data_IF_436120025244
#
_entry.id   IF_436120025244
#
_cell.length_a   1.000
_cell.length_b   1.000
_cell.length_c   1.000
_cell.angle_alpha   90.00
_cell.angle_beta   90.00
_cell.angle_gamma   90.00
#
_symmetry.space_group_name_H-M   'P 1'
#
loop_
_entity.id
_entity.type
_entity.pdbx_description
1 polymer ?
#
# COMPACT_ATOMS: atom_id res chain seq x y z
N UNK A 1 0.30 20.66 24.79
CA UNK A 1 -0.62 20.75 23.54
C UNK A 1 0.84 20.50 21.95
N UNK A 2 0.15 19.98 21.17
CA UNK A 2 1.01 19.39 19.73
C UNK A 2 0.15 20.40 19.01
N UNK A 3 0.89 20.60 17.96
CA UNK A 3 0.57 21.32 16.88
C UNK A 3 -0.63 20.36 15.92
N UNK A 4 0.05 18.78 15.84
CA UNK A 4 -0.32 17.83 14.67
C UNK A 4 -0.86 16.25 16.31
N UNK A 5 -2.02 16.26 16.03
CA UNK A 5 -1.92 14.19 16.55
C UNK A 5 -2.47 13.97 15.22
N UNK A 6 -1.52 12.54 15.45
CA UNK A 6 -1.85 11.38 13.86
C UNK A 6 -2.59 10.10 14.84
N UNK A 7 -3.03 9.50 14.09
CA UNK A 7 -4.08 8.46 15.10
C UNK A 7 -3.59 7.22 13.44
N UNK A 8 -3.53 6.09 14.48
CA UNK A 8 -2.58 5.22 13.43
C UNK A 8 -1.21 5.46 12.70
N UNK A 9 -1.00 5.79 13.83
CA UNK A 9 0.89 6.47 13.02
C UNK A 9 1.37 5.67 13.38
N UNK A 10 1.38 4.26 13.62
CA UNK A 10 2.13 2.95 13.31
C UNK A 10 2.27 2.19 12.15
N UNK A 11 0.88 2.62 10.84
CA UNK A 11 1.41 2.47 9.98
C UNK A 11 1.69 3.14 9.22
N UNK A 12 2.36 2.56 7.58
CA UNK A 12 3.26 3.06 6.83
C UNK A 12 2.69 4.99 6.14
N UNK A 13 2.02 4.82 6.38
CA UNK A 13 1.44 5.96 5.63
C UNK A 13 1.56 7.40 6.93
N UNK A 14 0.60 6.67 7.82
CA UNK A 14 1.07 7.57 9.09
C UNK A 14 2.76 7.75 9.82
N UNK A 15 3.73 7.08 9.54
CA UNK A 15 4.95 6.76 10.02
C UNK A 15 5.64 8.16 8.97
N UNK A 16 5.16 7.95 7.47
CA UNK A 16 5.84 9.13 6.25
C UNK A 16 5.24 10.34 6.82
N UNK A 17 3.75 10.73 6.83
CA UNK A 17 3.32 11.88 8.08
C UNK A 17 3.53 12.65 8.69
N UNK A 18 3.84 11.37 10.02
CA UNK A 18 4.84 11.90 11.12
C UNK A 18 6.13 12.55 10.45
N UNK A 19 7.05 12.32 9.93
CA UNK A 19 8.49 12.61 9.76
C UNK A 19 7.74 13.71 8.58
N UNK A 20 7.50 13.67 7.78
CA UNK A 20 7.01 15.20 6.96
C UNK A 20 6.65 16.06 7.30
N UNK A 21 5.45 16.15 8.59
CA UNK A 21 4.89 17.26 9.57
C UNK A 21 6.35 17.33 9.96
N UNK A 22 6.72 16.98 11.14
CA UNK A 22 8.42 16.72 11.72
C UNK A 22 9.28 18.00 11.28
N UNK A 23 10.04 17.96 10.11
CA UNK A 23 10.80 17.98 9.45
C UNK A 23 10.13 19.33 9.46
N UNK A 24 9.04 19.70 9.19
CA UNK A 24 8.42 20.80 8.94
C UNK A 24 8.24 21.85 10.31
N UNK A 25 9.21 21.17 10.95
CA UNK A 25 9.10 21.91 12.52
C UNK A 25 7.91 21.72 13.41
N UNK A 26 7.00 21.03 12.87
CA UNK A 26 5.48 20.88 14.11
C UNK A 26 6.05 19.78 14.84
N UNK A 27 5.51 20.38 16.22
CA UNK A 27 4.98 19.09 17.51
C UNK A 27 4.29 18.27 17.20
N UNK A 28 4.37 16.97 16.80
CA UNK A 28 3.93 15.79 16.48
C UNK A 28 3.68 14.92 17.31
N UNK A 29 1.89 14.74 18.04
CA UNK A 29 1.77 13.18 18.53
C UNK A 29 1.43 12.59 17.61
N UNK A 30 2.27 11.06 17.79
CA UNK A 30 2.00 9.69 16.73
C UNK A 30 1.02 8.74 17.57
N UNK A 31 -0.11 8.42 17.45
CA UNK A 31 -0.57 7.54 18.36
C UNK A 31 -1.19 6.10 17.34
N UNK A 32 -0.65 4.76 18.14
CA UNK A 32 -0.34 4.14 17.70
C UNK A 32 -1.52 2.81 18.69
N UNK A 33 -2.53 2.12 18.33
CA UNK A 33 -3.10 1.35 19.29
C UNK A 33 -2.48 -0.14 19.54
N UNK A 34 -1.59 -0.65 18.60
CA UNK A 34 -0.43 -1.64 18.73
C UNK A 34 0.53 -1.38 19.38
N UNK A 35 1.88 -2.54 19.48
CA UNK A 35 2.68 -2.19 20.36
C UNK A 35 4.12 -1.89 19.78
N UNK A 36 3.50 -2.16 18.64
CA UNK A 36 4.92 -1.91 17.09
C UNK A 36 3.91 -1.27 15.96
N UNK A 37 5.08 -0.97 15.17
CA UNK A 37 4.01 -0.68 13.93
C UNK A 37 4.25 -1.68 13.24
N UNK A 38 3.25 -1.30 11.55
CA UNK A 38 2.96 -2.11 10.78
C UNK A 38 2.30 -3.41 10.99
N UNK A 39 1.38 -3.52 12.17
CA UNK A 39 1.05 -4.72 12.77
C UNK A 39 -0.34 -5.01 11.84
N UNK A 40 -0.93 -3.95 11.01
CA UNK A 40 -2.08 -4.80 10.01
C UNK A 40 -1.46 -4.25 8.96
N UNK A 41 -3.14 -3.73 8.32
CA UNK A 41 -2.85 -3.68 6.69
C UNK A 41 -0.95 -3.24 6.26
N UNK A 42 -0.60 -2.52 6.64
CA UNK A 42 1.17 -2.36 6.73
C UNK A 42 2.06 -3.25 6.59
N UNK A 43 1.78 -4.41 7.58
CA UNK A 43 2.67 -4.99 7.19
C UNK A 43 2.02 -6.50 6.89
N UNK A 44 0.99 -6.64 6.90
CA UNK A 44 0.28 -7.92 6.10
C UNK A 44 -0.23 -7.69 4.37
N UNK A 45 0.88 -7.01 3.80
CA UNK A 45 1.13 -7.01 2.71
C UNK A 45 1.43 -7.52 1.26
N UNK A 46 2.06 -7.48 0.25
CA UNK A 46 2.69 -8.12 -0.80
C UNK A 46 3.82 -7.30 -0.73
N UNK A 47 4.31 -6.17 0.30
CA UNK A 47 5.85 -5.51 0.27
C UNK A 47 6.20 -5.26 -0.73
N UNK A 48 5.69 -4.79 -2.18
CA UNK A 48 5.89 -4.09 -3.61
C UNK A 48 5.54 -2.65 -3.65
N UNK A 49 6.82 -2.40 -4.38
CA UNK A 49 6.81 -0.61 -4.88
C UNK A 49 6.33 -0.65 -6.02
N UNK A 50 4.96 -0.51 -6.16
CA UNK A 50 4.28 -0.45 -7.34
C UNK A 50 4.65 0.95 -8.18
N UNK A 51 5.03 0.82 -9.37
CA UNK A 51 5.02 2.13 -10.33
C UNK A 51 3.82 3.11 -10.44
N UNK A 52 2.46 2.30 -10.63
CA UNK A 52 1.12 2.87 -10.67
C UNK A 52 0.76 2.33 -12.12
N UNK A 53 1.33 1.47 -12.85
CA UNK A 53 0.88 1.05 -13.83
C UNK A 53 -0.24 0.47 -13.90
N UNK A 54 -0.95 -0.26 -12.91
CA UNK A 54 -2.19 -0.67 -13.41
C UNK A 54 -2.87 0.32 -12.97
N UNK A 55 -2.95 1.50 -12.13
CA UNK A 55 -3.69 2.54 -11.88
C UNK A 55 -4.22 3.24 -12.85
N UNK A 56 -5.59 3.44 -12.51
CA UNK A 56 -6.61 4.73 -13.42
C UNK A 56 -6.15 5.98 -13.59
N UNK A 57 -5.51 6.16 -14.82
CA UNK A 57 -5.22 7.79 -15.25
C UNK A 57 -5.77 8.70 -14.91
N UNK A 58 -5.57 10.16 -14.01
CA UNK A 58 -6.77 11.18 -13.52
C UNK A 58 -6.70 10.75 -11.95
N UNK A 59 -6.81 9.34 -11.38
CA UNK A 59 -6.72 9.36 -10.08
C UNK A 59 -5.26 9.63 -9.33
N UNK A 60 -5.78 9.81 -7.87
CA UNK A 60 -5.05 10.37 -6.71
C UNK A 60 -4.06 9.06 -6.73
N UNK A 61 -4.74 7.51 -6.79
CA UNK A 61 -3.86 6.51 -6.26
C UNK A 61 -2.55 6.65 -7.75
N UNK A 62 -3.35 6.84 -8.87
CA UNK A 62 -2.22 6.99 -9.92
C UNK A 62 -1.34 8.17 -9.55
N UNK A 63 -1.87 9.17 -9.34
CA UNK A 63 -0.60 10.45 -9.11
C UNK A 63 0.63 10.11 -8.42
N UNK A 64 -0.15 9.75 -7.04
CA UNK A 64 0.33 9.35 -5.74
C UNK A 64 1.67 8.00 -5.67
N UNK A 65 1.00 7.06 -6.51
CA UNK A 65 1.84 5.88 -6.80
C UNK A 65 3.57 6.12 -7.17
N UNK A 66 2.93 6.48 -8.35
CA UNK A 66 4.06 7.27 -8.93
C UNK A 66 5.01 8.12 -8.44
N UNK A 67 4.99 8.73 -7.81
CA UNK A 67 5.65 9.50 -7.29
C UNK A 67 6.47 9.14 -5.99
N UNK A 68 5.62 8.23 -4.77
CA UNK A 68 5.74 7.89 -4.12
C UNK A 68 6.19 6.60 -4.40
N UNK A 69 6.57 6.29 -5.43
CA UNK A 69 7.23 4.75 -5.54
C UNK A 69 8.77 5.49 -6.32
N UNK A 70 9.27 6.55 -6.14
CA UNK A 70 10.00 6.88 -7.12
C UNK A 70 10.81 7.44 -5.82
N UNK A 71 10.10 8.46 -4.55
CA UNK A 71 10.56 8.93 -3.39
C UNK A 71 11.29 7.71 -2.71
N UNK A 72 10.25 6.69 -2.90
CA UNK A 72 10.74 5.49 -1.59
C UNK A 72 11.98 4.43 -2.17
N UNK A 73 12.33 4.63 -3.29
CA UNK A 73 13.17 3.90 -3.80
C UNK A 73 14.39 4.57 -3.69
N UNK A 74 14.38 5.95 -3.70
CA UNK A 74 15.50 6.87 -3.34
C UNK A 74 15.98 7.11 -2.09
N UNK A 75 14.99 7.43 -1.24
CA UNK A 75 15.12 7.35 0.10
C UNK A 75 15.05 5.58 0.73
N UNK A 76 14.97 4.52 0.29
CA UNK A 76 15.00 3.09 0.65
C UNK A 76 17.24 3.17 0.09
N UNK A 77 17.68 3.75 -1.03
CA UNK A 77 18.79 3.72 -1.41
C UNK A 77 19.86 4.73 -0.13
N UNK A 78 19.70 5.89 0.16
CA UNK A 78 20.23 6.73 0.82
C UNK A 78 20.19 6.49 1.96
N UNK A 79 19.31 5.34 2.75
CA UNK A 79 19.29 4.76 3.96
C UNK A 79 19.36 3.27 4.42
N UNK A 80 20.24 3.09 3.06
CA UNK A 80 20.69 1.16 3.11
C UNK A 80 19.52 0.31 3.46
N UNK A 81 18.11 1.21 2.99
CA UNK A 81 16.89 -0.04 3.72
C UNK A 81 16.89 -1.06 2.21
N UNK A 82 17.14 -2.28 2.74
CA UNK A 82 16.91 -3.59 1.91
C UNK A 82 15.83 -3.47 0.78
N UNK A 83 16.37 -3.03 -0.03
CA UNK A 83 15.56 -2.55 -1.54
C UNK A 83 15.73 -4.09 -2.48
N UNK A 84 14.93 -4.53 -3.13
CA UNK A 84 15.15 -5.29 -4.82
C UNK A 84 14.74 -5.67 -6.10
N UNK A 85 14.89 -4.65 -6.58
CA UNK A 85 14.46 -3.95 -8.13
C UNK A 85 14.32 -5.38 -8.92
N UNK A 86 12.79 -5.73 -8.31
CA UNK A 86 12.58 -7.12 -8.79
C UNK A 86 11.77 -6.98 -10.63
N UNK A 87 11.51 -6.12 -10.81
CA UNK A 87 10.67 -5.39 -12.17
C UNK A 87 9.23 -6.58 -11.71
N UNK A 88 8.66 -6.42 -12.80
CA UNK A 88 7.30 -6.99 -12.86
C UNK A 88 7.03 -7.18 -14.10
N UNK A 89 6.37 -8.58 -14.41
CA UNK A 89 6.24 -9.42 -15.92
C UNK A 89 4.39 -9.40 -15.44
N UNK A 90 3.48 -8.70 -16.18
CA UNK A 90 2.32 -9.03 -16.17
C UNK A 90 2.42 -10.02 -17.80
N UNK A 91 2.15 -11.12 -17.34
CA UNK A 91 2.65 -12.54 -18.72
C UNK A 91 0.43 -13.13 -18.91
N UNK A 92 0.69 -13.40 -19.72
CA UNK A 92 -0.48 -14.14 -20.72
C UNK A 92 -0.24 -15.55 -20.19
N UNK A 93 -1.01 -16.43 -19.42
CA UNK A 93 -0.55 -17.89 -18.94
C UNK A 93 -0.79 -18.90 -20.24
N UNK A 94 0.26 -19.60 -20.79
CA UNK A 94 -0.19 -20.64 -21.68
C UNK A 94 -2.04 -21.17 -22.19
N UNK A 95 -2.65 -21.27 -20.92
CA UNK A 95 -3.60 -21.67 -21.27
C UNK A 95 -4.95 -20.90 -21.68
N UNK A 96 -4.38 -19.53 -22.07
CA UNK A 96 -5.50 -18.72 -22.17
C UNK A 96 -5.77 -18.72 -23.44
N UNK A 97 -4.77 -19.75 -24.53
CA UNK A 97 -5.23 -20.21 -26.40
C UNK A 97 -6.18 -20.90 -26.23
N UNK A 98 -6.69 -21.54 -25.01
CA UNK A 98 -7.83 -22.22 -24.90
C UNK A 98 -9.40 -21.66 -24.65
N UNK A 99 -9.30 -20.67 -24.23
CA UNK A 99 -10.29 -19.36 -23.42
C UNK A 99 -10.48 -18.74 -24.55
N UNK A 100 -9.54 -17.76 -25.29
CA UNK A 100 -9.42 -17.49 -26.55
C UNK A 100 -9.12 -15.99 -26.20
N UNK A 101 -7.92 -15.80 -26.60
CA UNK A 101 -6.58 -14.87 -26.52
C UNK A 101 -7.31 -13.34 -26.52
N UNK A 102 -8.71 -13.02 -26.90
CA UNK A 102 -8.87 -11.78 -27.16
C UNK A 102 -9.34 -10.71 -25.29
N UNK A 103 -9.32 -11.53 -24.65
CA UNK A 103 -9.37 -11.55 -23.20
C UNK A 103 -8.08 -10.53 -22.62
N UNK A 104 -7.34 -11.49 -22.72
CA UNK A 104 -5.96 -10.58 -22.62
C UNK A 104 -4.52 -9.61 -23.50
N UNK A 105 -5.27 -9.77 -25.24
CA UNK A 105 -5.28 -8.94 -25.49
C UNK A 105 -5.51 -7.59 -25.50
N UNK A 106 -6.99 -7.76 -24.80
CA UNK A 106 -7.61 -6.42 -24.50
C UNK A 106 -6.65 -6.14 -22.93
N UNK A 107 -7.15 -6.65 -22.35
CA UNK A 107 -6.12 -6.32 -21.17
C UNK A 107 -4.79 -5.70 -21.01
N UNK A 108 -4.03 -6.37 -22.09
CA UNK A 108 -2.59 -5.84 -22.25
C UNK A 108 -2.42 -4.63 -22.91
N UNK A 109 -3.76 -4.11 -23.76
CA UNK A 109 -3.61 -2.88 -24.66
C UNK A 109 -4.20 -2.07 -23.45
N UNK A 110 -5.15 -2.64 -22.89
CA UNK A 110 -5.98 -1.45 -22.01
C UNK A 110 -4.11 -1.05 -21.04
N UNK A 111 -3.69 -1.92 -20.29
CA UNK A 111 -2.17 -1.79 -19.31
C UNK A 111 -0.95 -0.47 -20.31
N UNK A 112 -1.14 -1.20 -21.59
CA UNK A 112 -0.30 -0.45 -22.46
C UNK A 112 -0.74 1.09 -22.22
N UNK A 113 -2.24 1.35 -22.73
CA UNK A 113 -2.42 3.08 -22.66
C UNK A 113 -2.36 3.28 -21.41
N UNK A 114 -2.65 2.97 -20.13
CA UNK A 114 -2.32 3.42 -18.98
C UNK A 114 -0.64 3.74 -18.87
N UNK A 115 -0.09 2.84 -18.97
CA UNK A 115 1.27 3.22 -18.89
C UNK A 115 1.77 4.15 -19.99
N UNK A 116 1.53 4.19 -21.04
CA UNK A 116 1.60 5.50 -21.91
C UNK A 116 1.10 6.50 -21.24
N UNK A 117 -0.02 6.54 -20.93
CA UNK A 117 -0.46 8.09 -20.51
C UNK A 117 -0.16 8.68 -19.45
N UNK A 118 0.54 7.92 -18.38
CA UNK A 118 1.07 8.22 -17.17
C UNK A 118 3.24 8.33 -17.35
N UNK A 119 3.57 8.16 -18.36
CA UNK A 119 4.65 8.21 -18.72
C UNK A 119 5.73 6.93 -18.05
N UNK A 120 5.39 6.00 -17.71
CA UNK A 120 5.82 4.55 -16.92
C UNK A 120 6.60 3.46 -18.16
N UNK A 121 8.26 3.71 -18.13
CA UNK A 121 9.05 2.38 -19.17
C UNK A 121 8.22 1.40 -18.70
N UNK A 122 7.89 0.57 -19.61
CA UNK A 122 7.81 -0.98 -20.08
C UNK A 122 8.05 -1.47 -21.41
N UNK A 123 8.49 -2.75 -21.43
CA UNK A 123 8.71 -3.11 -22.77
C UNK A 123 7.72 -4.69 -23.00
N UNK A 124 7.62 -4.84 -24.00
CA UNK A 124 6.70 -6.09 -24.97
C UNK A 124 7.45 -7.28 -24.46
N UNK A 125 6.91 -8.29 -24.37
CA UNK A 125 7.82 -9.79 -24.00
C UNK A 125 6.65 -10.08 -25.26
N UNK A 126 7.27 -10.74 -26.21
CA UNK A 126 6.16 -11.10 -27.43
C UNK A 126 6.44 -12.65 -27.82
N UNK A 127 7.18 -13.43 -26.75
CA UNK A 127 7.67 -14.91 -26.97
C UNK A 127 7.35 -15.88 -25.51
N UNK A 128 7.58 -16.70 -25.25
CA UNK A 128 7.79 -17.77 -24.30
C UNK A 128 9.22 -17.92 -24.07
N UNK A 129 10.35 -17.60 -25.18
CA UNK A 129 11.53 -17.68 -25.01
C UNK A 129 11.51 -16.33 -24.16
N UNK A 130 11.33 -14.91 -24.79
CA UNK A 130 11.37 -13.87 -23.92
C UNK A 130 10.72 -14.13 -22.27
N UNK A 131 10.13 -14.55 -22.22
CA UNK A 131 9.49 -15.16 -20.93
C UNK A 131 10.01 -15.62 -19.85
N UNK A 132 10.76 -16.80 -20.43
CA UNK A 132 12.28 -17.27 -19.85
C UNK A 132 13.29 -17.01 -19.06
N UNK A 133 13.20 -15.73 -20.33
CA UNK A 133 14.90 -14.55 -19.88
C UNK A 133 14.29 -14.06 -18.44
N UNK A 134 13.72 -13.59 -18.33
CA UNK A 134 12.69 -13.09 -17.00
C UNK A 134 12.47 -13.78 -15.84
N UNK A 135 11.31 -14.42 -16.18
CA UNK A 135 11.06 -15.57 -15.18
C UNK A 135 10.77 -16.80 -15.64
N UNK A 136 11.20 -17.92 -14.95
CA UNK A 136 11.59 -19.40 -15.44
C UNK A 136 9.90 -19.99 -14.96
N UNK A 137 8.92 -19.36 -15.40
CA UNK A 137 7.34 -19.51 -15.99
C UNK A 137 6.95 -19.48 -17.19
N UNK A 138 5.73 -20.26 -17.14
CA UNK A 138 5.49 -20.66 -18.92
C UNK A 138 4.05 -19.89 -19.15
N UNK A 139 4.34 -18.99 -20.25
CA UNK A 139 3.55 -17.84 -20.39
C UNK A 139 4.17 -17.64 -22.32
N UNK A 140 3.02 -17.24 -22.67
CA UNK A 140 2.55 -17.15 -24.05
C UNK A 140 3.92 -15.66 -24.47
N UNK A 141 3.85 -14.67 -23.87
CA UNK A 141 4.67 -13.22 -23.71
C UNK A 141 3.35 -12.41 -22.30
N UNK A 142 3.88 -11.22 -22.69
CA UNK A 142 3.32 -10.61 -21.93
C UNK A 142 3.78 -9.04 -22.05
N UNK A 143 4.01 -7.58 -20.40
CA UNK A 143 4.89 -6.64 -20.08
C UNK A 143 5.52 -6.97 -19.43
N UNK A 144 6.44 -6.13 -19.64
CA UNK A 144 7.71 -6.04 -18.49
C UNK A 144 7.87 -4.74 -17.94
N UNK A 145 7.60 -4.23 -16.86
CA UNK A 145 7.68 -3.50 -15.87
C UNK A 145 9.03 -3.17 -15.09
N UNK A 146 10.35 -2.47 -15.34
CA UNK A 146 11.56 -2.55 -14.88
C UNK A 146 10.93 -1.97 -13.66
N UNK A 147 10.40 -1.05 -13.45
CA UNK A 147 10.29 -0.08 -11.91
C UNK A 147 9.52 -0.29 -10.69
N UNK A 148 9.56 -1.39 -10.82
CA UNK A 148 8.98 -2.30 -9.41
C UNK A 148 9.89 -2.91 -8.68
N UNK A 149 9.55 -2.91 -7.54
CA UNK A 149 10.65 -3.43 -6.35
C UNK A 149 9.85 -4.05 -5.33
N UNK A 150 10.38 -4.75 -4.69
CA UNK A 150 9.97 -5.28 -3.24
C UNK A 150 10.69 -4.99 -1.93
N UNK A 151 10.12 -4.36 -0.83
CA UNK A 151 11.09 -3.42 -0.32
C UNK A 151 10.53 -4.29 1.35
N UNK A 152 11.92 -3.83 2.29
CA UNK A 152 11.92 -4.89 3.78
C UNK A 152 10.83 -3.57 4.09
N UNK A 153 10.16 -4.18 4.71
CA UNK A 153 8.40 -3.39 5.08
C UNK A 153 9.61 -2.85 6.66
N UNK A 154 9.58 -3.45 7.40
CA UNK A 154 9.86 -2.86 8.85
C UNK A 154 11.20 -2.35 9.00
N UNK A 155 12.19 -2.39 8.43
CA UNK A 155 12.92 -2.04 8.18
C UNK A 155 12.82 0.02 7.57
N UNK A 156 12.00 0.02 6.42
CA UNK A 156 11.43 1.08 5.86
C UNK A 156 10.37 1.84 7.21
N UNK A 157 9.70 1.47 7.87
CA UNK A 157 8.79 1.80 8.49
C UNK A 157 9.25 2.43 9.90
N UNK A 158 10.60 1.66 10.30
CA UNK A 158 11.42 2.25 11.47
C UNK A 158 12.33 3.18 11.24
N UNK A 159 12.85 3.07 9.72
CA UNK A 159 13.83 4.27 9.66
C UNK A 159 12.79 5.67 9.45
N UNK A 160 11.37 5.51 8.65
CA UNK A 160 10.56 6.73 8.89
C UNK A 160 10.42 7.29 10.11
N UNK A 161 9.59 6.14 10.97
CA UNK A 161 9.69 6.66 12.66
C UNK A 161 11.07 7.52 13.46
N UNK A 162 12.37 6.87 13.18
CA UNK A 162 13.22 6.99 13.87
C UNK A 162 13.63 8.46 13.31
N UNK A 163 13.54 9.20 11.27
CA UNK A 163 13.46 10.53 11.26
C UNK A 163 12.65 11.71 11.92
N UNK A 164 11.31 10.76 12.00
CA UNK A 164 9.97 11.38 13.00
C UNK A 164 10.04 11.96 14.22
N UNK A 165 11.17 11.16 15.01
CA UNK A 165 11.56 11.06 16.13
C UNK A 165 12.77 12.03 16.13
N UNK A 166 13.78 12.49 15.25
CA UNK A 166 14.52 12.86 15.79
C UNK A 166 14.56 14.23 15.13
N UNK A 167 13.47 14.38 13.75
CA UNK A 167 12.67 15.77 13.81
C UNK A 167 11.60 16.11 14.85
N UNK A 168 11.80 15.04 16.50
CA UNK A 168 10.59 16.12 16.80
C UNK A 168 9.02 15.42 17.80
N UNK A 169 9.14 14.52 16.56
CA UNK A 169 7.90 13.96 16.43
C UNK A 169 7.85 12.53 17.64
N UNK A 170 6.59 12.64 18.46
CA UNK A 170 6.64 11.54 19.65
C UNK A 170 5.43 10.64 18.92
N UNK A 171 6.08 9.46 19.25
CA UNK A 171 5.25 8.03 19.43
C UNK A 171 4.82 7.70 20.29
N UNK A 172 3.58 7.33 20.81
CA UNK A 172 2.69 6.38 21.91
C UNK A 172 1.85 5.12 21.30
N UNK A 173 2.54 4.20 21.32
CA UNK A 173 2.15 2.56 20.91
C UNK A 173 1.40 2.62 22.21
N UNK A 174 0.84 1.48 21.60
CA UNK A 174 -0.35 1.06 22.78
C UNK A 174 -1.85 1.99 23.10
N UNK A 175 -1.47 3.00 22.00
CA UNK A 175 -2.67 4.39 22.69
C UNK A 175 -3.59 4.30 21.59
N UNK A 176 -4.73 3.28 21.98
CA UNK A 176 -5.94 2.92 21.08
C UNK A 176 -6.86 4.52 21.78
N UNK A 177 -7.47 5.09 20.20
CA UNK A 177 -8.48 6.04 20.66
C UNK A 177 -9.84 5.69 20.97
N UNK A 178 -9.35 5.83 22.33
CA UNK A 178 -11.13 6.02 22.42
C UNK A 178 -12.40 7.03 22.48
N UNK A 179 -12.00 8.26 22.44
CA UNK A 179 -12.82 9.41 22.29
C UNK A 179 -11.59 10.24 21.80
N UNK A 180 -12.77 11.29 21.02
CA UNK A 180 -12.20 12.16 20.38
C UNK A 180 -13.21 14.03 20.63
N UNK A 181 -12.78 14.81 21.46
CA UNK A 181 -13.57 15.55 21.74
C UNK A 181 -13.27 17.26 20.57
N UNK A 182 -14.30 18.06 19.91
CA UNK A 182 -12.94 19.23 19.35
C UNK A 182 -13.69 20.51 20.40
N UNK A 183 -12.69 21.46 20.55
CA UNK A 183 -13.74 22.67 21.29
C UNK A 183 -12.77 23.57 20.38
N UNK A 184 -12.83 24.45 20.70
CA UNK A 184 -12.26 26.13 19.85
C UNK A 184 -10.80 26.39 19.65
N UNK A 185 -10.36 25.96 20.70
CA UNK A 185 -8.46 25.30 20.49
C UNK A 185 -7.78 24.18 20.12
N UNK A 186 -8.51 22.98 19.68
CA UNK A 186 -8.69 21.99 18.98
C UNK A 186 -8.89 20.68 19.35
N UNK A 187 -8.37 19.47 19.23
CA UNK A 187 -8.94 18.53 19.65
C UNK A 187 -8.17 17.86 20.95
N UNK A 188 -9.12 17.32 21.92
CA UNK A 188 -8.76 16.83 23.35
C UNK A 188 -8.86 15.12 22.53
N UNK A 189 -8.18 14.35 22.49
CA UNK A 189 -8.21 12.90 22.22
C UNK A 189 -7.65 12.13 23.56
N UNK A 190 -8.43 10.81 23.76
CA UNK A 190 -8.56 10.23 24.83
C UNK A 190 -8.21 9.06 24.74
N UNK A 191 -7.00 8.33 25.09
CA UNK A 191 -6.64 6.79 25.15
C UNK A 191 -7.17 5.91 26.06
N UNK A 192 -7.19 4.92 26.68
CA UNK A 192 -7.12 3.62 28.44
C UNK A 192 -6.70 4.67 28.73
N UNK A 193 -5.67 5.13 28.47
CA UNK A 193 -4.33 5.21 29.71
C UNK A 193 -4.14 6.85 29.93
N UNK A 194 -4.31 7.66 28.49
CA UNK A 194 -3.56 9.19 28.67
C UNK A 194 -4.48 10.04 27.67
N UNK A 195 -4.14 11.26 28.03
CA UNK A 195 -5.26 12.38 27.09
C UNK A 195 -3.83 13.08 26.16
N UNK A 196 -4.43 13.56 25.36
CA UNK A 196 -3.72 14.32 24.30
C UNK A 196 -4.18 15.37 23.58
N UNK A 197 -4.03 16.82 23.41
CA UNK A 197 -4.72 17.90 22.62
C UNK A 197 -3.56 18.49 21.65
N UNK A 198 -4.33 18.55 20.83
CA UNK A 198 -3.58 19.17 19.58
C UNK A 198 -4.72 19.90 19.03
N UNK A 199 -4.05 20.82 18.19
CA UNK A 199 -4.44 22.14 17.05
C UNK A 199 -5.46 21.52 15.91
N UNK A 200 -4.47 20.37 15.45
CA UNK A 200 -5.43 19.54 14.31
C UNK A 200 -5.29 18.17 14.45
N UNK A 201 -5.95 17.58 13.99
CA UNK A 201 -5.92 15.72 13.84
C UNK A 201 -5.74 15.19 11.85
N UNK A 202 -4.92 14.65 12.11
CA UNK A 202 -4.76 13.42 10.92
C UNK A 202 -5.17 11.84 11.20
N UNK A 203 -5.87 11.82 10.31
CA UNK A 203 -6.52 10.43 10.60
C UNK A 203 -6.26 9.70 10.00
N UNK A 204 -4.89 8.68 10.32
CA UNK A 204 -4.44 7.71 9.35
C UNK A 204 -4.60 5.88 9.87
N UNK A 205 -5.97 6.18 10.69
CA UNK A 205 -5.94 4.83 10.87
C UNK A 205 -6.79 3.87 10.23
N UNK A 206 -5.93 3.43 8.92
CA UNK A 206 -6.49 2.33 8.08
C UNK A 206 -7.73 1.85 8.20
N UNK A 207 -7.62 0.80 8.69
CA UNK A 207 -9.17 -0.40 8.75
C UNK A 207 -9.99 0.41 9.46
N UNK A 208 -9.64 1.71 10.20
CA UNK A 208 -10.22 2.41 11.31
C UNK A 208 -10.68 3.69 10.83
N UNK A 209 -10.62 4.18 9.76
CA UNK A 209 -9.93 5.36 9.51
C UNK A 209 -11.69 5.94 9.56
N UNK A 210 -12.74 4.80 9.17
CA UNK A 210 -14.08 6.02 9.24
C UNK A 210 -14.51 6.19 10.61
N UNK A 211 -14.21 5.02 11.45
CA UNK A 211 -14.46 5.37 12.84
C UNK A 211 -14.12 6.63 13.40
N UNK A 212 -12.50 6.38 13.41
CA UNK A 212 -12.09 7.95 13.63
C UNK A 212 -12.35 8.70 13.13
N UNK A 213 -12.56 9.17 11.73
CA UNK A 213 -13.63 10.41 10.96
C UNK A 213 -14.77 10.60 12.11
N UNK A 214 -16.08 9.45 12.33
CA UNK A 214 -16.91 9.65 13.22
C UNK A 214 -16.80 10.59 14.40
N UNK A 215 -15.55 9.51 14.84
CA UNK A 215 -15.72 9.96 16.18
C UNK A 215 -15.28 11.65 16.73
N UNK A 216 -14.37 11.76 15.54
CA UNK A 216 -14.01 13.34 15.40
C UNK A 216 -15.24 14.22 14.62
N UNK A 217 -16.14 14.21 14.70
CA UNK A 217 -17.28 14.63 14.47
C UNK A 217 -17.41 14.78 12.63
N UNK A 218 -16.54 14.43 12.07
CA UNK A 218 -16.26 13.99 10.41
C UNK A 218 -17.00 13.90 9.73
N UNK A 219 -16.80 13.38 8.35
CA UNK A 219 -17.85 12.72 7.68
C UNK A 219 -17.97 11.09 7.56
N UNK A 220 -19.43 10.68 7.61
CA UNK A 220 -18.89 9.31 7.90
C UNK A 220 -18.87 8.78 6.02
N UNK A 221 -18.12 7.61 6.08
CA UNK A 221 -17.84 6.83 4.67
C UNK A 221 -18.35 5.42 5.32
N UNK A 222 -19.03 5.27 4.19
CA UNK A 222 -19.33 3.66 3.64
C UNK A 222 -17.86 2.71 3.39
N UNK A 223 -17.59 2.01 4.31
CA UNK A 223 -16.40 0.78 3.61
C UNK A 223 -16.78 -0.43 3.31
N UNK A 224 -15.86 -0.79 2.45
CA UNK A 224 -15.85 -2.56 2.22
C UNK A 224 -14.51 -2.69 2.58
N UNK A 225 -14.58 -4.09 3.18
CA UNK A 225 -13.28 -4.88 3.51
C UNK A 225 -13.00 -5.86 2.35
N UNK A 226 -11.90 -6.22 2.30
CA UNK A 226 -11.11 -7.21 1.19
C UNK A 226 -10.54 -8.21 1.82
N UNK A 227 -10.41 -9.54 2.08
CA UNK A 227 -9.80 -10.33 2.95
C UNK A 227 -8.52 -10.93 1.92
N UNK A 228 -7.18 -10.67 1.94
CA UNK A 228 -6.51 -10.86 0.87
C UNK A 228 -5.62 -12.16 2.19
N UNK A 229 -5.35 -13.38 1.43
CA UNK A 229 -4.76 -14.47 1.95
C UNK A 229 -3.41 -14.77 0.97
N UNK A 230 -2.28 -15.01 1.53
CA UNK A 230 -1.05 -15.55 1.18
C UNK A 230 -0.53 -17.09 1.51
N UNK A 231 -0.01 -17.84 0.37
CA UNK A 231 0.88 -18.56 0.66
C UNK A 231 1.97 -18.49 0.71
N UNK A 232 2.86 -19.12 1.38
CA UNK A 232 4.63 -18.89 0.67
C UNK A 232 4.48 -20.43 -0.41
N UNK A 233 5.37 -20.55 -1.15
CA UNK A 233 5.92 -21.34 -2.01
C UNK A 233 7.38 -21.84 -1.22
N UNK A 234 7.24 -23.24 -1.14
CA UNK A 234 7.95 -23.46 -0.34
C UNK A 234 9.60 -23.70 -1.00
N UNK A 235 10.82 -23.37 -0.39
CA UNK A 235 11.56 -23.61 -0.67
C UNK A 235 12.43 -21.95 -1.84
N UNK A 236 11.12 -21.02 -1.61
CA UNK A 236 11.93 -19.94 -1.54
C UNK A 236 12.34 -19.47 -3.18
N UNK A 237 12.71 -18.18 -3.45
CA UNK A 237 13.75 -18.08 -4.73
C UNK A 237 15.22 -18.70 -4.88
N UNK A 238 15.91 -19.32 -4.42
CA UNK A 238 16.63 -20.58 -4.30
C UNK A 238 16.08 -21.89 -4.79
N UNK A 239 14.95 -22.49 -4.82
CA UNK A 239 13.85 -23.63 -5.44
C UNK A 239 13.68 -22.91 -6.82
N UNK A 240 12.88 -21.73 -6.59
CA UNK A 240 11.98 -21.57 -8.13
C UNK A 240 12.33 -20.76 -8.76
N UNK A 241 13.69 -20.33 -8.50
CA UNK A 241 14.72 -19.27 -9.69
C UNK A 241 13.33 -18.14 -9.83
N UNK A 242 12.45 -17.71 -9.14
CA UNK A 242 11.57 -16.64 -9.62
C UNK A 242 11.94 -15.30 -8.78
N UNK A 243 12.81 -14.47 -9.41
CA UNK A 243 13.30 -12.95 -8.87
C UNK A 243 12.50 -12.02 -9.31
N UNK A 244 11.17 -11.87 -10.20
CA UNK A 244 10.35 -10.97 -10.77
C UNK A 244 9.02 -11.39 -10.26
N UNK A 245 8.67 -10.81 -10.06
CA UNK A 245 7.11 -10.25 -9.59
C UNK A 245 6.52 -10.36 -11.08
N UNK A 246 5.34 -11.96 -10.77
CA UNK A 246 4.99 -12.51 -12.27
C UNK A 246 3.27 -12.28 -11.96
N UNK A 247 2.82 -11.55 -12.63
CA UNK A 247 1.22 -11.19 -12.33
C UNK A 247 0.61 -12.08 -13.81
N UNK A 248 -0.67 -11.98 -13.79
CA UNK A 248 -1.57 -12.62 -14.54
C UNK A 248 -2.32 -11.68 -14.85
N UNK A 249 -2.39 -11.58 -16.47
CA UNK A 249 -2.77 -10.35 -17.20
C UNK A 249 -4.48 -10.73 -17.03
N UNK A 250 -5.11 -9.57 -16.36
CA UNK A 250 -6.19 -10.16 -16.01
C UNK A 250 -7.26 -9.20 -16.42
N UNK A 251 -8.78 -9.43 -16.79
CA UNK A 251 -10.06 -8.79 -18.01
C UNK A 251 -9.90 -7.42 -16.89
N UNK A 252 -10.02 -6.70 -18.18
CA UNK A 252 -10.09 -5.16 -17.81
C UNK A 252 -11.47 -4.39 -16.74
N UNK A 253 -12.13 -4.82 -16.84
CA UNK A 253 -13.10 -5.41 -15.47
C UNK A 253 -12.98 -6.17 -13.92
N UNK A 254 -11.72 -6.33 -13.99
CA UNK A 254 -11.22 -7.52 -12.59
C UNK A 254 -11.22 -6.41 -11.78
N UNK A 255 -11.70 -6.90 -10.49
CA UNK A 255 -11.65 -5.85 -9.10
C UNK A 255 -9.93 -6.17 -8.56
N UNK A 256 -9.34 -7.02 -8.93
CA UNK A 256 -8.29 -7.82 -8.49
C UNK A 256 -7.45 -7.63 -9.59
N UNK A 257 -5.59 -7.35 -8.68
CA UNK A 257 -5.10 -7.60 -10.03
C UNK A 257 -4.32 -8.73 -10.39
N UNK A 258 -5.01 -10.15 -9.74
CA UNK A 258 -5.14 -10.92 -9.88
C UNK A 258 -3.84 -11.83 -8.76
N UNK A 259 -3.99 -13.38 -8.42
CA UNK A 259 -2.96 -14.12 -8.00
C UNK A 259 -2.09 -13.89 -8.57
N UNK A 260 -0.95 -13.39 -7.78
CA UNK A 260 0.75 -13.58 -8.12
C UNK A 260 1.99 -14.07 -7.43
N UNK A 261 2.75 -14.20 -8.22
CA UNK A 261 4.25 -14.47 -7.78
C UNK A 261 4.80 -13.34 -7.40
N UNK A 262 5.73 -13.29 -5.64
CA UNK A 262 6.24 -12.26 -5.36
C UNK A 262 7.46 -12.88 -4.41
N UNK A 263 8.19 -12.41 -4.99
CA UNK A 263 9.96 -12.98 -3.91
C UNK A 263 9.68 -12.09 -2.96
N UNK A 264 10.29 -11.57 -1.91
CA UNK A 264 10.52 -10.99 -0.64
C UNK A 264 12.10 -10.75 -0.75
N UNK A 265 12.67 -9.71 0.02
CA UNK A 265 13.97 -9.07 0.80
C UNK A 265 13.96 -10.10 1.15
N UNK A 266 14.11 -11.49 2.13
CA UNK A 266 14.47 -12.51 2.87
C UNK A 266 14.62 -13.83 1.72
N UNK A 267 14.49 -13.54 0.63
CA UNK A 267 14.90 -14.42 -0.29
C UNK A 267 13.22 -15.79 -0.50
N UNK A 268 12.19 -15.47 0.49
CA UNK A 268 11.04 -16.29 0.11
C UNK A 268 10.28 -15.55 -0.83
N UNK A 269 9.66 -16.62 -1.41
CA UNK A 269 9.02 -16.57 -2.54
C UNK A 269 6.98 -17.16 -1.89
N UNK A 270 6.16 -15.40 -2.17
CA UNK A 270 4.68 -15.77 -1.95
C UNK A 270 3.94 -15.84 -3.45
N UNK A 271 2.42 -16.63 -2.56
CA UNK A 271 1.79 -16.54 -3.94
C UNK A 271 0.53 -15.68 -3.38
N UNK A 272 -0.41 -14.83 -4.12
CA UNK A 272 -1.10 -13.78 -3.65
C UNK A 272 -1.21 -12.36 -3.92
N UNK A 273 -1.90 -11.64 -3.43
CA UNK A 273 -3.09 -12.02 -2.66
C UNK A 273 -4.56 -12.44 -3.02
N UNK A 274 -4.88 -13.22 -2.28
CA UNK A 274 -7.04 -12.92 -3.00
C UNK A 274 -7.53 -11.90 -2.79
N UNK A 275 -9.18 -12.37 -3.14
CA UNK A 275 -9.54 -11.04 -3.01
C UNK A 275 -11.19 -11.31 -2.68
N UNK A 276 -11.22 -11.97 -1.32
CA UNK A 276 -12.69 -11.96 -1.05
C UNK A 276 -13.44 -11.45 -0.02
N UNK A 277 -14.21 -10.89 0.01
CA UNK A 277 -14.93 -10.13 0.93
C UNK A 277 -14.65 -10.72 2.41
N UNK A 278 -14.25 -9.94 3.93
CA UNK A 278 -14.25 -10.08 4.97
C UNK A 278 -15.35 -10.58 5.47
N UNK A 279 -15.02 -11.63 6.37
CA UNK A 279 -14.05 -11.86 6.65
C UNK A 279 -14.04 -13.62 6.06
N UNK A 280 -14.01 -14.31 5.23
CA UNK A 280 -14.23 -15.56 4.15
C UNK A 280 -12.36 -15.82 3.85
N UNK A 281 -12.09 -16.64 3.92
CA UNK A 281 -10.82 -17.12 3.93
C UNK A 281 -10.79 -17.50 2.37
N UNK A 282 -9.63 -17.20 1.24
CA UNK A 282 -10.01 -18.05 0.16
C UNK A 282 -9.32 -19.47 0.71
N UNK A 283 -9.95 -20.36 -0.53
CA UNK A 283 -9.70 -22.24 -0.30
C UNK A 283 -8.06 -22.07 -0.91
N UNK A 284 -7.13 -22.69 -0.64
CA UNK A 284 -5.90 -23.24 -1.05
C UNK A 284 -6.01 -23.48 -2.44
N UNK A 285 -7.04 -24.30 -3.10
CA UNK A 285 -6.88 -24.65 -4.45
C UNK A 285 -7.35 -23.31 -5.42
N UNK A 286 -7.62 -22.20 -4.92
CA UNK A 286 -7.18 -20.75 -5.53
C UNK A 286 -6.02 -20.72 -6.21
N UNK A 287 -5.22 -20.57 -5.36
CA UNK A 287 -3.96 -20.31 -5.38
C UNK A 287 -2.82 -20.89 -6.38
N UNK A 288 -3.20 -22.67 -6.18
CA UNK A 288 -2.86 -23.80 -6.77
C UNK A 288 -3.47 -23.67 -7.90
N UNK A 289 -4.52 -22.87 -8.40
CA UNK A 289 -4.69 -23.48 -9.55
C UNK A 289 -4.21 -22.10 -10.71
N UNK A 290 -4.03 -21.24 -9.69
CA UNK A 290 -3.50 -19.40 -10.27
C UNK A 290 -1.91 -19.40 -10.46
N UNK A 291 -1.22 -20.87 -9.54
CA UNK A 291 -0.38 -21.19 -9.83
C UNK A 291 0.42 -22.24 -10.84
N UNK A 292 -0.48 -23.46 -11.26
CA UNK A 292 -0.51 -24.36 -12.63
C UNK A 292 -0.25 -23.09 -13.77
N UNK A 293 -1.07 -22.36 -13.87
CA UNK A 293 -1.19 -21.16 -14.98
C UNK A 293 0.36 -21.14 -15.09
N UNK A 294 1.54 -20.82 -14.88
CA UNK A 294 2.92 -20.74 -14.98
C UNK A 294 3.54 -21.51 -14.57
N UNK A 295 3.07 -22.93 -13.61
CA UNK A 295 4.18 -23.50 -12.95
C UNK A 295 3.22 -25.04 -13.04
N UNK A 296 3.48 -25.97 -14.16
CA UNK A 296 2.55 -26.55 -14.01
C UNK A 296 3.11 -27.80 -12.97
N UNK A 297 3.98 -28.11 -13.20
CA UNK A 297 4.67 -28.80 -12.05
C UNK A 297 4.29 -28.66 -10.37
N UNK A 298 3.93 -27.76 -9.88
CA UNK A 298 3.48 -27.53 -8.92
C UNK A 298 1.75 -28.16 -8.27
N UNK A 299 1.95 -29.02 -6.89
CA UNK A 299 1.78 -29.64 -5.88
C UNK A 299 1.14 -28.95 -4.84
N UNK A 300 0.34 -29.13 -4.25
CA UNK A 300 -0.26 -28.83 -2.88
C UNK A 300 0.60 -28.70 -1.91
N UNK A 301 1.93 -30.06 -1.64
CA UNK A 301 2.44 -29.43 -0.45
C UNK A 301 3.58 -28.35 -0.78
N UNK A 302 4.05 -27.79 -2.00
CA UNK A 302 4.65 -26.80 -2.18
C UNK A 302 4.15 -25.78 -1.78
N UNK A 303 2.85 -25.36 -1.24
CA UNK A 303 2.39 -24.08 -0.98
C UNK A 303 1.82 -24.42 0.78
N UNK A 304 2.81 -23.59 1.17
CA UNK A 304 1.79 -23.32 2.74
C UNK A 304 1.52 -21.94 3.14
N UNK A 305 0.72 -22.38 4.21
CA UNK A 305 -0.39 -20.92 4.77
C UNK A 305 0.78 -19.66 5.00
N UNK A 306 0.47 -18.45 4.78
CA UNK A 306 1.54 -17.48 5.21
C UNK A 306 0.89 -16.73 6.24
N UNK A 307 -0.09 -16.12 5.67
CA UNK A 307 -0.96 -14.59 6.30
C UNK A 307 -2.14 -13.94 5.57
N UNK A 308 -2.37 -13.76 6.59
CA UNK A 308 -3.59 -12.71 5.44
C UNK A 308 -3.83 -10.87 6.31
N UNK A 309 -4.07 -10.33 5.05
CA UNK A 309 -4.60 -9.20 5.31
C UNK A 309 -5.71 -8.38 5.10
N UNK A 310 -5.76 -7.28 5.63
CA UNK A 310 -7.18 -6.98 5.45
C UNK A 310 -6.70 -5.69 4.38
N UNK A 311 -7.89 -4.88 3.77
CA UNK A 311 -7.79 -3.76 2.54
C UNK A 311 -8.93 -3.11 2.94
N UNK A 312 -9.06 -1.92 3.48
CA UNK A 312 -10.06 -0.96 3.42
C UNK A 312 -10.29 -0.09 2.01
N UNK A 313 -11.85 -0.67 1.47
CA UNK A 313 -12.09 -0.29 0.67
C UNK A 313 -13.54 1.03 0.27
N UNK A 314 -12.95 1.96 -0.30
CA UNK A 314 -14.57 3.06 -0.56
C UNK A 314 -14.80 2.94 -2.06
N UNK A 315 -16.31 3.32 -1.90
CA UNK A 315 -17.08 2.52 -3.54
C UNK A 315 -16.23 3.74 -4.76
N UNK A 316 -15.47 4.53 -4.15
CA UNK A 316 -14.53 5.57 -4.76
C UNK A 316 -13.79 4.90 -6.06
N UNK A 317 -13.01 3.73 -5.65
CA UNK A 317 -12.06 2.88 -5.88
C UNK A 317 -10.89 3.93 -6.17
N UNK A 318 -11.21 4.79 -5.29
CA UNK A 318 -9.92 6.05 -5.10
C UNK A 318 -9.33 6.22 -3.70
N UNK A 319 -8.05 6.65 -3.51
CA UNK A 319 -8.10 7.68 -2.21
C UNK A 319 -8.20 8.52 -1.88
N UNK A 320 -9.33 8.65 -0.74
CA UNK A 320 -9.93 9.67 -0.26
C UNK A 320 -9.18 10.44 1.10
N UNK A 321 -8.18 11.54 0.20
CA UNK A 321 -7.41 11.99 1.51
C UNK A 321 -8.14 13.68 1.20
N UNK A 322 -8.53 14.05 2.33
CA UNK A 322 -9.57 15.23 2.48
C UNK A 322 -9.34 16.08 3.51
N UNK A 323 -9.16 17.26 3.66
CA UNK A 323 -9.15 18.60 4.49
C UNK A 323 -10.10 18.76 4.74
N UNK A 324 -11.29 18.32 5.99
CA UNK A 324 -12.20 19.13 6.51
C UNK A 324 -11.65 20.63 7.35
N UNK A 325 -12.42 21.51 6.82
CA UNK A 325 -11.77 23.10 7.37
C UNK A 325 -12.87 23.55 8.48
N UNK A 326 -13.01 22.72 9.23
CA UNK A 326 -13.50 22.92 10.24
C UNK A 326 -13.02 24.02 11.18
N UNK A 327 -13.06 24.22 12.07
CA UNK A 327 -12.21 24.18 12.80
C UNK A 327 -12.59 23.71 14.69
N UNK A 328 -12.00 22.89 14.99
CA UNK A 328 -10.26 22.61 14.68
C UNK A 328 -10.31 21.88 13.25
N UNK A 329 -9.18 21.80 12.58
CA UNK A 329 -9.04 21.26 11.04
C UNK A 329 -8.79 20.28 11.38
N UNK A 330 -9.30 18.18 10.52
CA UNK A 330 -9.25 17.20 10.33
C UNK A 330 -9.06 17.01 8.82
N UNK A 331 -7.71 16.21 8.76
CA UNK A 331 -6.97 15.47 7.87
C UNK A 331 -7.74 13.70 7.67
N UNK A 332 -8.38 13.47 6.44
CA UNK A 332 -9.45 12.10 6.73
C UNK A 332 -8.50 11.31 5.46
N UNK A 333 -7.47 10.37 5.64
CA UNK A 333 -6.97 9.40 4.66
C UNK A 333 -8.20 8.17 5.16
N UNK A 334 -8.83 7.98 3.93
CA UNK A 334 -9.90 7.08 3.58
C UNK A 334 -9.53 5.85 2.82
N UNK A 335 -9.91 4.59 2.98
CA UNK A 335 -9.81 3.83 1.57
C UNK A 335 -8.45 3.46 1.19
N UNK A 336 -7.21 4.11 1.97
CA UNK A 336 -5.81 3.92 1.74
C UNK A 336 -5.26 2.05 1.51
N UNK A 337 -6.00 1.69 0.75
CA UNK A 337 -6.02 0.36 0.19
C UNK A 337 -4.33 0.32 -0.68
N UNK A 338 -4.35 -0.88 -1.67
CA UNK A 338 -3.55 -1.55 -2.43
C UNK A 338 -2.96 0.10 -3.57
N UNK A 339 -2.65 0.81 -4.43
CA UNK A 339 -0.83 1.06 -4.08
C UNK A 339 -0.95 2.00 -2.56
N UNK A 340 -1.26 1.58 -1.73
CA UNK A 340 -0.81 2.75 -0.66
C UNK A 340 0.50 2.86 0.20
N UNK A 341 1.16 1.71 0.22
CA UNK A 341 2.55 1.83 0.97
C UNK A 341 3.52 2.24 -0.80
N UNK A 342 3.45 2.25 -1.76
CA UNK A 342 3.69 2.64 -2.57
C UNK A 342 4.06 3.91 -2.90
N UNK A 343 2.48 4.85 -2.48
CA UNK A 343 1.91 5.70 -2.52
C UNK A 343 2.59 6.82 -0.94
N UNK A 344 2.98 6.31 0.28
CA UNK A 344 3.21 6.67 1.62
C UNK A 344 3.45 7.87 1.38
N UNK A 345 5.21 8.52 1.19
CA UNK A 345 5.87 9.10 0.97
C UNK A 345 5.08 10.48 -0.03
N UNK A 346 4.29 10.46 -0.73
CA UNK A 346 3.86 11.52 -1.46
C UNK A 346 2.37 11.61 -1.01
N UNK A 347 2.03 10.72 -0.45
CA UNK A 347 0.99 10.64 0.63
C UNK A 347 0.95 11.54 1.66
N UNK A 348 2.41 11.59 2.28
CA UNK A 348 2.94 12.47 3.41
C UNK A 348 2.76 14.14 3.15
N UNK A 349 3.32 14.00 1.78
CA UNK A 349 3.98 15.40 1.44
C UNK A 349 2.30 15.94 0.68
N UNK A 350 1.78 15.51 0.54
CA UNK A 350 -0.19 15.80 -0.47
C UNK A 350 -0.44 16.43 0.81
N UNK A 351 -0.43 15.62 2.06
CA UNK A 351 -0.92 16.10 3.58
C UNK A 351 -0.51 17.45 3.75
N UNK A 352 0.92 17.31 4.11
CA UNK A 352 1.72 18.90 4.48
C UNK A 352 0.86 20.03 3.38
N UNK A 353 1.04 19.86 2.44
CA UNK A 353 0.10 20.74 1.64
C UNK A 353 -1.00 20.96 1.86
N UNK A 354 -1.86 20.40 2.42
CA UNK A 354 -3.57 20.48 2.32
C UNK A 354 -3.48 21.36 3.73
N UNK A 355 -2.55 20.71 4.77
CA UNK A 355 -2.58 21.65 5.95
C UNK A 355 -1.77 22.83 5.58
N UNK A 356 -1.06 23.35 4.41
CA UNK A 356 -0.14 24.62 4.65
C UNK A 356 -1.28 25.64 4.01
N UNK A 357 -2.52 25.07 2.91
CA UNK A 357 -3.45 25.79 2.13
C UNK A 357 -4.53 26.10 2.98
N UNK A 358 -4.44 25.00 4.39
CA UNK A 358 -5.38 25.57 5.10
C UNK A 358 -4.85 25.74 6.34
N UNK A 359 -5.06 27.11 6.85
CA UNK A 359 -5.03 28.04 7.96
C UNK A 359 -4.29 27.31 9.14
N UNK A 360 -3.56 26.66 9.21
CA UNK A 360 -2.44 25.94 10.18
C UNK A 360 -1.54 27.14 10.13
N UNK A 361 -0.73 27.56 8.92
CA UNK A 361 0.58 28.51 9.04
C UNK A 361 0.20 29.64 9.42
N UNK A 362 -1.57 29.98 10.22
CA UNK A 362 -1.46 31.62 10.82
C UNK A 362 -1.69 31.41 12.23
N UNK A 363 -1.83 29.92 12.32
CA UNK A 363 -1.74 30.04 13.89
C UNK A 363 0.04 29.84 15.37
N UNK A 364 0.97 30.06 14.04
CA UNK A 364 2.02 30.10 14.47
C UNK A 364 2.47 32.00 14.65
N UNK A 365 1.71 32.53 14.24
CA UNK A 365 1.58 34.04 14.61
C UNK A 365 0.68 35.08 15.33
N UNK A 366 0.18 34.09 16.46
CA UNK A 366 -0.58 34.74 17.64
C UNK A 366 0.11 33.88 18.96
#
# INVERSE_FOLDING_TARGET
MYDVCIIGAGGIVGCAIARELALKGLSVAALEKHQAACQETSGLNSRVIHSGFHEKPGTLKAFLARDGSAMIRRYARERGIPLFNTGMLIAVPHGAIQSGLWREATSLWNLWRRGRSQNIGFHFVVSPHGVRKIAPVRALGGIFIPAVSVIDLEAFAESLAGDAAKAGARFFYGSEVTAIAADNHGYLIRTENDEFRARALVNSAGLNAHIISRMAGGPDYEMEFLRGDYYELIGGVERWKIRTLVYPAMPPRSRSKGVHFGPRTDGKLYIGPSATPAPEQAPKELFLEAARRFLPHIVDDDLKWAYSGMRPKHKSEDFIISLDRRTPPLVNLIGIDSPGLSASMAIARYVVELMNTGRISRMRSL
#
